data_IF_462602385269
#
_entry.id   IF_462602385269
#
_cell.length_a   1.000
_cell.length_b   1.000
_cell.length_c   1.000
_cell.angle_alpha   90.00
_cell.angle_beta   90.00
_cell.angle_gamma   90.00
#
_symmetry.space_group_name_H-M   'P 1'
#
loop_
_entity.id
_entity.type
_entity.pdbx_description
1 polymer ?
#
# COMPACT_ATOMS: atom_id res chain seq x y z
N UNK A 1 16.57 -31.45 2.46
CA UNK A 1 16.74 -31.39 1.04
C UNK A 1 18.64 -31.23 0.78
N UNK A 2 19.71 -32.14 0.35
CA UNK A 2 20.87 -31.99 0.16
C UNK A 2 21.72 -30.59 0.46
N UNK A 3 21.73 -30.46 1.88
CA UNK A 3 23.50 -29.87 2.20
C UNK A 3 24.50 -30.86 1.58
N UNK A 4 26.06 -30.58 1.14
CA UNK A 4 26.63 -31.35 0.51
C UNK A 4 27.45 -31.83 2.25
N UNK A 5 27.51 -32.71 2.43
CA UNK A 5 28.77 -32.82 3.27
C UNK A 5 30.34 -32.59 2.65
N UNK A 6 30.38 -31.32 2.31
CA UNK A 6 31.83 -30.71 1.63
C UNK A 6 32.34 -29.80 2.93
N UNK A 7 31.96 -29.86 4.39
CA UNK A 7 32.38 -29.08 5.12
C UNK A 7 33.98 -29.64 5.53
N UNK A 8 34.69 -30.05 4.93
CA UNK A 8 36.04 -30.29 5.24
C UNK A 8 36.45 -28.53 5.49
N UNK A 9 37.10 -27.93 6.11
CA UNK A 9 38.05 -26.58 6.31
C UNK A 9 39.42 -27.16 5.71
N UNK A 10 38.98 -27.72 4.44
CA UNK A 10 40.67 -27.53 3.76
C UNK A 10 41.58 -26.54 3.89
N UNK A 11 42.63 -26.44 4.50
CA UNK A 11 43.70 -25.53 5.10
C UNK A 11 43.42 -25.01 3.35
N UNK A 12 43.95 -23.85 3.02
CA UNK A 12 44.26 -23.64 1.52
C UNK A 12 45.46 -24.04 1.32
N UNK A 13 45.79 -24.78 0.49
CA UNK A 13 47.09 -25.31 0.05
C UNK A 13 48.00 -24.75 -0.95
N UNK A 14 47.23 -23.49 -1.64
CA UNK A 14 47.41 -22.97 -3.03
C UNK A 14 47.07 -21.35 -2.75
N UNK A 15 47.98 -20.50 -3.25
CA UNK A 15 47.23 -18.97 -3.22
C UNK A 15 45.78 -18.92 -4.58
N UNK A 16 45.73 -19.61 -4.74
CA UNK A 16 44.70 -19.86 -5.84
C UNK A 16 43.37 -20.08 -5.28
N UNK A 17 43.76 -21.21 -4.23
CA UNK A 17 42.85 -21.88 -3.57
C UNK A 17 42.15 -20.92 -1.85
N UNK A 18 43.09 -20.10 -2.08
CA UNK A 18 43.10 -19.21 -0.92
C UNK A 18 42.70 -17.71 -1.24
N UNK A 19 42.02 -17.24 -2.14
CA UNK A 19 41.65 -16.41 -2.69
C UNK A 19 40.02 -16.68 -3.06
N UNK A 20 39.53 -18.10 -3.37
CA UNK A 20 38.43 -18.88 -3.75
C UNK A 20 37.75 -18.99 -1.97
N UNK A 21 38.53 -19.22 -0.80
CA UNK A 21 37.78 -19.55 0.21
C UNK A 21 37.45 -17.81 1.01
N UNK A 22 38.55 -17.01 0.70
CA UNK A 22 38.15 -15.75 1.42
C UNK A 22 36.96 -15.57 0.47
N UNK A 23 36.77 -15.48 -0.77
CA UNK A 23 35.84 -14.83 -1.67
C UNK A 23 34.14 -15.78 -1.14
N UNK A 24 34.41 -17.32 -0.95
CA UNK A 24 33.32 -18.08 -0.91
C UNK A 24 32.73 -17.85 1.13
N UNK A 25 34.17 -17.25 1.93
CA UNK A 25 32.88 -17.22 2.83
C UNK A 25 32.97 -15.69 3.20
N UNK A 26 33.31 -14.70 2.28
CA UNK A 26 32.15 -12.98 2.34
C UNK A 26 30.90 -13.44 2.11
N UNK A 27 30.95 -14.32 0.16
CA UNK A 27 29.63 -14.71 -0.09
C UNK A 27 28.36 -15.46 0.92
N UNK A 28 29.08 -16.34 1.63
CA UNK A 28 28.47 -17.14 2.88
C UNK A 28 27.61 -15.69 3.90
N UNK A 29 28.98 -15.27 4.26
CA UNK A 29 28.27 -13.82 5.10
C UNK A 29 27.58 -12.88 4.66
N UNK A 30 27.13 -12.86 3.23
CA UNK A 30 26.16 -11.74 2.43
C UNK A 30 25.27 -12.67 2.28
N UNK A 31 25.31 -13.80 2.06
CA UNK A 31 23.93 -14.62 2.44
C UNK A 31 23.41 -14.85 3.73
N UNK A 32 23.95 -14.70 4.69
CA UNK A 32 23.84 -14.68 6.24
C UNK A 32 22.58 -13.43 6.18
N UNK A 33 23.18 -12.45 6.07
CA UNK A 33 22.96 -11.40 6.06
C UNK A 33 21.50 -10.90 5.58
N UNK A 34 21.23 -11.78 4.10
CA UNK A 34 20.05 -11.19 3.53
C UNK A 34 19.08 -12.31 4.23
N UNK A 35 19.74 -13.24 4.24
CA UNK A 35 18.55 -14.57 5.14
C UNK A 35 18.07 -13.69 6.21
N UNK A 36 18.85 -12.97 7.25
CA UNK A 36 18.54 -12.11 8.42
C UNK A 36 17.49 -11.03 8.10
N UNK A 37 17.52 -10.33 7.30
CA UNK A 37 16.61 -9.15 6.96
C UNK A 37 15.66 -9.63 6.18
N UNK A 38 15.77 -10.87 5.32
CA UNK A 38 14.25 -11.53 4.98
C UNK A 38 13.24 -12.08 6.02
N UNK A 39 13.90 -13.05 7.07
CA UNK A 39 13.27 -13.22 8.48
C UNK A 39 12.73 -11.82 9.39
N UNK A 40 13.79 -10.08 8.99
CA UNK A 40 13.26 -9.26 10.42
C UNK A 40 11.98 -8.89 9.03
N UNK A 41 12.01 -9.21 7.41
CA UNK A 41 10.68 -8.20 6.98
C UNK A 41 9.27 -9.29 7.10
N UNK A 42 9.63 -10.38 6.90
CA UNK A 42 8.57 -11.50 7.17
C UNK A 42 7.99 -11.41 8.87
N UNK A 43 8.61 -11.54 9.23
CA UNK A 43 7.82 -10.94 10.95
C UNK A 43 7.50 -9.73 11.36
N UNK A 44 7.91 -8.47 10.83
CA UNK A 44 7.22 -6.80 10.50
C UNK A 44 5.60 -6.89 9.76
N UNK A 45 5.72 -8.22 8.97
CA UNK A 45 4.78 -7.91 8.03
C UNK A 45 3.65 -8.58 8.55
N UNK A 46 3.94 -9.87 9.26
CA UNK A 46 3.13 -10.54 10.39
C UNK A 46 2.76 -9.79 11.19
N UNK A 47 3.20 -9.16 12.08
CA UNK A 47 2.80 -8.07 12.98
C UNK A 47 1.98 -7.04 12.12
N UNK A 48 1.91 -6.66 11.11
CA UNK A 48 1.49 -5.76 10.30
C UNK A 48 0.28 -6.28 10.22
N UNK A 49 -0.35 -7.70 9.22
CA UNK A 49 -0.90 -8.09 9.49
C UNK A 49 -2.21 -8.65 10.22
N UNK A 50 -1.89 -9.32 11.57
CA UNK A 50 -1.96 -8.98 12.81
C UNK A 50 -2.57 -7.83 13.29
N UNK A 51 -1.40 -6.80 13.36
CA UNK A 51 -1.91 -5.62 13.89
C UNK A 51 -3.21 -4.78 13.37
N UNK A 52 -4.06 -3.93 14.21
CA UNK A 52 -4.94 -3.65 14.10
C UNK A 52 -4.28 -2.16 13.43
N UNK A 53 -5.34 -0.48 13.23
CA UNK A 53 -4.79 0.51 12.79
C UNK A 53 -3.65 1.01 13.92
N UNK A 54 -3.66 0.81 15.24
CA UNK A 54 -2.63 1.41 15.81
C UNK A 54 -1.24 1.04 15.68
N UNK A 55 -0.70 -0.58 15.33
CA UNK A 55 0.19 -0.72 15.00
C UNK A 55 0.42 -0.21 13.78
N UNK A 56 -0.23 -0.24 12.36
CA UNK A 56 0.02 0.55 11.47
C UNK A 56 0.63 1.86 11.62
N UNK A 57 -0.22 2.67 12.33
CA UNK A 57 0.79 4.47 12.90
C UNK A 57 2.23 4.07 13.43
N UNK A 58 1.90 3.19 14.59
CA UNK A 58 3.50 3.00 14.87
C UNK A 58 4.48 2.80 13.97
N UNK A 59 4.31 1.81 13.44
CA UNK A 59 5.41 1.54 12.26
C UNK A 59 5.43 2.36 11.34
N UNK A 60 4.63 3.59 10.95
CA UNK A 60 4.86 4.74 10.31
C UNK A 60 5.87 5.52 11.11
N UNK A 61 5.53 5.62 12.45
CA UNK A 61 6.59 6.93 13.32
C UNK A 61 7.66 6.27 13.79
N UNK A 62 7.80 5.60 13.74
CA UNK A 62 9.40 4.68 14.01
C UNK A 62 9.87 4.45 12.47
N UNK A 63 9.81 4.83 11.18
CA UNK A 63 10.33 5.02 9.86
C UNK A 63 11.11 3.64 9.70
N UNK A 64 10.38 2.57 10.60
CA UNK A 64 11.31 0.88 10.36
C UNK A 64 11.36 1.03 8.69
N UNK A 65 10.69 0.61 7.95
CA UNK A 65 10.38 0.25 6.66
C UNK A 65 11.59 1.36 5.77
N UNK A 66 11.07 2.38 5.76
CA UNK A 66 12.17 3.30 5.03
C UNK A 66 13.79 2.99 5.37
N UNK A 67 14.21 2.64 6.68
CA UNK A 67 15.53 2.23 7.23
C UNK A 67 15.61 1.30 6.84
N UNK A 68 15.10 -0.03 6.41
CA UNK A 68 15.32 -1.39 6.01
C UNK A 68 15.23 -1.49 4.31
N UNK A 69 14.38 -0.59 3.59
CA UNK A 69 14.44 -0.74 2.39
C UNK A 69 15.78 0.36 2.39
N UNK A 70 16.57 1.47 2.57
CA UNK A 70 17.99 1.85 2.47
C UNK A 70 18.83 0.89 2.86
N UNK A 71 19.01 0.14 4.08
CA UNK A 71 19.60 -0.69 4.40
C UNK A 71 19.94 -2.02 2.76
N UNK A 72 18.73 -2.62 2.58
CA UNK A 72 18.49 -3.56 1.23
C UNK A 72 19.19 -2.88 0.22
N UNK A 73 19.45 -1.44 0.01
CA UNK A 73 19.39 -1.21 -0.91
C UNK A 73 20.97 -0.92 -1.43
N UNK A 74 21.79 -0.42 0.14
CA UNK A 74 23.22 -0.22 -0.31
C UNK A 74 23.76 -1.60 0.12
N UNK A 75 23.20 -2.76 0.58
CA UNK A 75 23.96 -4.27 0.43
C UNK A 75 23.79 -4.28 -1.32
N UNK A 76 22.38 -3.96 -1.68
CA UNK A 76 22.27 -4.63 -3.29
C UNK A 76 23.08 -3.56 -4.05
N UNK A 77 23.55 -2.36 -3.69
CA UNK A 77 24.35 -1.92 -4.48
C UNK A 77 25.59 -2.29 -4.04
N UNK A 78 26.26 -3.04 -3.13
CA UNK A 78 27.61 -3.61 -3.03
C UNK A 78 27.81 -4.68 -3.66
N UNK A 79 26.26 -5.72 -3.51
CA UNK A 79 26.30 -6.92 -4.14
C UNK A 79 26.32 -6.77 -5.48
N UNK A 80 25.77 -5.57 -6.48
CA UNK A 80 25.35 -5.65 -7.93
C UNK A 80 27.30 -5.10 -7.99
N UNK A 81 28.08 -4.53 -7.25
CA UNK A 81 29.50 -4.13 -7.28
C UNK A 81 30.32 -5.71 -7.59
N UNK A 82 30.37 -6.39 -6.69
CA UNK A 82 31.18 -7.48 -6.28
C UNK A 82 30.06 -8.60 -8.14
N UNK A 83 29.18 -8.36 -8.15
CA UNK A 83 28.76 -8.92 -9.33
C UNK A 83 29.53 -8.90 -10.82
N UNK A 84 29.79 -7.41 -10.53
CA UNK A 84 30.70 -6.79 -11.49
C UNK A 84 32.50 -7.02 -11.79
N UNK A 85 32.76 -7.08 -10.48
CA UNK A 85 34.17 -7.91 -9.97
C UNK A 85 34.73 -8.90 -9.91
N UNK A 86 34.08 -10.17 -9.77
CA UNK A 86 34.12 -10.97 -9.42
C UNK A 86 34.45 -11.77 -11.34
N UNK A 87 33.69 -11.55 -12.27
CA UNK A 87 33.73 -12.28 -13.24
C UNK A 87 35.07 -11.30 -14.20
N UNK A 88 35.72 -10.38 -13.82
CA UNK A 88 36.84 -9.82 -14.10
C UNK A 88 38.36 -10.32 -13.32
N UNK A 89 37.95 -10.87 -12.22
CA UNK A 89 38.87 -11.42 -11.63
C UNK A 89 39.15 -12.44 -12.31
N UNK A 90 38.29 -13.64 -12.09
CA UNK A 90 38.10 -14.76 -12.80
C UNK A 90 38.97 -14.56 -14.42
N UNK A 91 38.49 -13.60 -15.03
CA UNK A 91 39.34 -13.64 -15.79
C UNK A 91 40.61 -13.46 -16.07
N UNK A 92 40.82 -12.19 -15.47
CA UNK A 92 42.59 -12.10 -14.78
C UNK A 92 43.05 -12.97 -14.39
N UNK A 93 42.74 -13.45 -13.45
CA UNK A 93 43.57 -14.99 -12.91
C UNK A 93 43.55 -16.36 -13.54
N UNK A 94 42.50 -16.35 -14.60
CA UNK A 94 42.53 -17.50 -15.47
C UNK A 94 43.46 -18.03 -16.77
N UNK A 95 44.32 -16.47 -16.80
CA UNK A 95 45.05 -16.04 -17.19
C UNK A 95 46.84 -16.26 -16.96
N UNK A 96 47.19 -16.74 -15.61
CA UNK A 96 47.98 -16.84 -14.74
C UNK A 96 48.13 -18.67 -14.62
N UNK A 97 49.82 -18.30 -14.50
CA UNK A 97 50.07 -19.66 -14.27
C UNK A 97 49.91 -20.57 -13.13
N UNK A 98 49.71 -19.42 -12.13
CA UNK A 98 49.34 -19.98 -10.15
C UNK A 98 48.09 -20.40 -10.51
N UNK A 99 46.83 -20.49 -10.84
CA UNK A 99 45.87 -20.33 -10.76
C UNK A 99 45.48 -21.49 -11.48
N UNK A 100 44.80 -22.36 -10.78
CA UNK A 100 44.38 -23.97 -10.77
C UNK A 100 43.14 -23.58 -12.03
N UNK A 101 42.96 -24.67 -12.69
CA UNK A 101 41.43 -24.76 -13.69
C UNK A 101 40.58 -25.38 -12.36
N UNK A 102 40.83 -26.01 -11.57
CA UNK A 102 39.56 -26.14 -10.25
C UNK A 102 38.86 -25.16 -9.89
N UNK A 103 40.28 -24.07 -9.37
CA UNK A 103 39.55 -22.89 -8.96
C UNK A 103 38.89 -22.09 -9.56
N UNK A 104 39.12 -21.75 -10.94
CA UNK A 104 38.45 -21.02 -12.25
C UNK A 104 37.24 -21.40 -12.41
N UNK A 105 36.94 -22.86 -11.72
CA UNK A 105 35.59 -23.47 -12.01
C UNK A 105 34.58 -23.08 -10.88
N UNK A 106 35.37 -23.42 -9.60
CA UNK A 106 34.97 -22.75 -8.30
C UNK A 106 34.62 -21.42 -8.26
N UNK A 107 35.58 -20.45 -9.23
CA UNK A 107 35.22 -18.68 -8.61
C UNK A 107 33.89 -18.69 -9.27
N UNK A 108 33.26 -19.45 -10.93
CA UNK A 108 32.47 -19.30 -11.66
C UNK A 108 31.24 -19.76 -10.77
N UNK A 109 30.99 -20.75 -9.96
CA UNK A 109 30.09 -21.00 -9.50
C UNK A 109 29.93 -20.30 -8.48
N UNK A 110 30.50 -19.84 -7.44
CA UNK A 110 30.93 -18.59 -6.59
C UNK A 110 29.80 -17.14 -7.41
N UNK A 111 30.46 -16.72 -8.36
CA UNK A 111 30.00 -15.83 -9.22
C UNK A 111 28.27 -15.99 -9.55
N UNK A 112 27.94 -17.54 -10.05
CA UNK A 112 26.11 -18.14 -9.87
C UNK A 112 25.91 -17.91 -8.49
N UNK A 113 26.30 -18.48 -7.68
CA UNK A 113 25.63 -17.76 -6.04
C UNK A 113 25.32 -16.43 -6.13
N UNK A 114 26.38 -15.55 -6.27
CA UNK A 114 26.00 -14.11 -6.14
C UNK A 114 24.85 -13.70 -7.06
N UNK A 115 25.15 -13.73 -8.02
CA UNK A 115 23.78 -13.41 -8.76
C UNK A 115 22.62 -13.72 -8.05
N UNK A 116 22.08 -15.34 -7.78
CA UNK A 116 21.15 -15.29 -7.36
C UNK A 116 20.73 -14.40 -5.68
N UNK A 117 21.78 -14.47 -5.21
CA UNK A 117 21.58 -13.29 -4.00
C UNK A 117 21.02 -12.34 -4.05
N UNK A 118 21.90 -11.74 -5.36
CA UNK A 118 21.45 -10.06 -5.83
C UNK A 118 19.84 -10.04 -6.51
N UNK A 119 19.87 -11.21 -6.61
CA UNK A 119 18.06 -11.03 -7.12
C UNK A 119 17.25 -11.52 -6.31
N UNK A 120 17.33 -12.08 -5.07
CA UNK A 120 16.83 -11.97 -4.01
C UNK A 120 16.72 -10.81 -3.27
N UNK A 121 17.71 -10.26 -3.08
CA UNK A 121 17.48 -9.04 -2.60
C UNK A 121 17.10 -8.04 -3.35
N UNK A 122 17.23 -8.02 -4.62
CA UNK A 122 16.66 -7.22 -5.58
C UNK A 122 15.21 -7.60 -4.83
N UNK A 123 14.29 -8.17 -5.06
CA UNK A 123 12.86 -9.40 -4.60
C UNK A 123 12.45 -8.73 -3.27
N UNK A 124 13.40 -8.89 -2.38
CA UNK A 124 13.18 -8.08 -1.31
C UNK A 124 13.24 -6.41 -1.10
N UNK A 125 14.26 -5.74 -1.60
CA UNK A 125 13.54 -4.15 -1.75
C UNK A 125 12.84 -4.05 -2.68
N UNK A 126 11.65 -4.44 -3.66
CA UNK A 126 10.71 -4.58 -4.10
C UNK A 126 8.96 -4.59 -3.22
N UNK A 127 9.61 -6.41 -2.35
CA UNK A 127 8.58 -6.38 -1.48
C UNK A 127 8.58 -5.15 -0.23
N UNK A 128 9.41 -4.67 0.32
CA UNK A 128 9.75 -3.51 1.14
C UNK A 128 8.93 -2.47 -0.14
N UNK A 129 9.09 -1.97 -0.43
CA UNK A 129 8.47 -0.79 -1.21
C UNK A 129 6.92 -0.67 -1.38
N UNK A 130 6.42 -1.90 -1.81
CA UNK A 130 5.21 -2.41 -2.07
C UNK A 130 4.71 -2.01 -0.53
N UNK A 131 5.09 -2.80 0.61
CA UNK A 131 4.23 -3.02 1.53
C UNK A 131 4.47 -1.01 2.45
N UNK A 132 5.72 -0.34 2.03
CA UNK A 132 5.72 1.11 2.06
C UNK A 132 4.54 2.06 1.24
N UNK A 133 4.63 1.62 0.14
CA UNK A 133 3.43 2.19 -0.67
C UNK A 133 1.38 1.79 0.23
N UNK A 134 1.86 0.79 0.27
CA UNK A 134 0.57 0.38 1.55
C UNK A 134 0.50 1.05 1.95
N UNK A 135 1.30 1.22 3.06
CA UNK A 135 1.11 2.32 4.40
C UNK A 135 0.79 3.64 4.08
N UNK A 136 1.11 4.00 3.04
CA UNK A 136 1.20 5.72 2.59
C UNK A 136 -0.04 6.10 2.08
N UNK A 137 -0.74 4.80 1.04
CA UNK A 137 -2.20 4.77 0.71
C UNK A 137 -3.16 4.49 1.98
N UNK A 138 -3.04 3.82 2.90
CA UNK A 138 -3.55 3.54 4.00
C UNK A 138 -3.35 4.87 5.12
N UNK A 139 -2.66 5.69 5.15
CA UNK A 139 -2.05 6.99 5.67
C UNK A 139 -3.08 7.93 5.36
N UNK A 140 -2.72 7.98 3.68
CA UNK A 140 -3.75 8.86 3.01
C UNK A 140 -5.41 8.84 3.03
N UNK A 141 -5.63 7.64 3.29
CA UNK A 141 -7.18 7.14 3.51
C UNK A 141 -7.43 7.73 4.87
N UNK A 142 -6.83 7.66 6.16
CA UNK A 142 -6.98 8.10 7.62
C UNK A 142 -7.31 9.86 7.67
N UNK A 143 -6.28 10.67 6.46
CA UNK A 143 -6.33 11.70 6.14
C UNK A 143 -7.47 12.12 5.66
N UNK A 144 -7.92 11.35 4.73
CA UNK A 144 -9.03 11.77 3.64
C UNK A 144 -10.27 12.09 4.88
N UNK A 145 -10.14 10.90 5.38
CA UNK A 145 -11.44 10.57 6.04
C UNK A 145 -11.56 11.73 7.40
N UNK A 146 -10.20 11.79 7.64
CA UNK A 146 -10.44 12.81 9.33
C UNK A 146 -10.95 14.20 8.43
N UNK A 147 -10.56 14.89 7.05
CA UNK A 147 -10.59 16.14 6.24
C UNK A 147 -12.18 15.87 5.94
N UNK A 148 -12.43 14.93 5.64
CA UNK A 148 -13.95 14.72 5.50
C UNK A 148 -14.83 15.29 6.80
N UNK A 149 -15.06 14.50 7.38
CA UNK A 149 -15.57 14.66 8.77
C UNK A 149 -15.42 16.42 8.87
N UNK A 150 -13.97 16.91 9.00
CA UNK A 150 -14.13 18.50 9.33
C UNK A 150 -14.71 19.13 8.42
N UNK A 151 -14.43 19.02 6.66
CA UNK A 151 -15.68 19.74 6.10
C UNK A 151 -17.75 19.39 6.03
N UNK A 152 -17.75 18.75 6.54
CA UNK A 152 -18.53 18.34 6.86
C UNK A 152 -19.32 19.26 8.24
N UNK A 153 -18.28 19.36 9.15
CA UNK A 153 -18.39 19.80 10.21
C UNK A 153 -18.63 21.50 10.01
N UNK A 154 -17.57 22.09 9.05
CA UNK A 154 -17.64 22.87 8.82
C UNK A 154 -18.72 23.62 7.62
N UNK A 155 -19.77 23.02 6.89
CA UNK A 155 -20.39 23.06 6.70
C UNK A 155 -21.98 23.56 7.24
N UNK A 156 -21.73 22.52 8.36
CA UNK A 156 -22.45 22.91 9.14
C UNK A 156 -22.18 24.66 9.63
N UNK A 157 -21.54 24.65 10.64
CA UNK A 157 -21.01 25.63 11.47
C UNK A 157 -20.78 26.83 10.67
N UNK A 158 -20.40 26.77 9.32
CA UNK A 158 -19.55 28.37 8.99
C UNK A 158 -21.25 29.24 8.74
N UNK A 159 -22.29 28.90 8.15
CA UNK A 159 -23.81 29.21 7.94
C UNK A 159 -24.09 29.48 9.65
N UNK A 160 -23.78 28.56 10.28
CA UNK A 160 -23.93 29.52 11.79
C UNK A 160 -23.86 30.41 12.30
N UNK A 161 -22.33 30.87 12.15
CA UNK A 161 -21.31 31.39 12.70
C UNK A 161 -21.48 32.48 11.97
N UNK A 162 -22.31 32.55 10.76
CA UNK A 162 -22.75 33.89 10.10
C UNK A 162 -23.92 34.51 10.98
N UNK A 163 -24.93 33.95 11.03
CA UNK A 163 -26.13 33.80 11.76
C UNK A 163 -25.64 34.60 13.18
N UNK A 164 -25.05 34.18 13.97
CA UNK A 164 -24.58 34.31 15.43
C UNK A 164 -23.59 35.62 15.15
N UNK A 165 -22.84 35.74 13.98
CA UNK A 165 -22.22 36.86 14.39
C UNK A 165 -22.82 37.76 13.67
N UNK A 166 -23.87 38.10 12.53
CA UNK A 166 -25.06 39.31 12.46
C UNK A 166 -25.36 39.89 13.75
N UNK A 167 -25.78 38.79 14.30
CA UNK A 167 -27.06 39.39 15.34
C UNK A 167 -26.35 39.54 16.80
N UNK A 168 -24.67 39.16 16.88
CA UNK A 168 -24.05 39.68 17.67
C UNK A 168 -23.24 40.45 17.93
N UNK A 169 -23.26 41.31 16.27
CA UNK A 169 -22.79 42.79 15.86
C UNK A 169 -23.50 44.01 16.69
N UNK A 170 -22.97 44.94 17.68
CA UNK A 170 -23.69 45.93 17.83
C UNK A 170 -23.81 47.05 17.50
N UNK A 171 -24.54 46.78 16.55
CA UNK A 171 -24.93 47.31 15.22
C UNK A 171 -26.81 47.86 15.44
N UNK A 172 -27.11 48.96 15.25
CA UNK A 172 -28.37 49.21 15.00
C UNK A 172 -28.99 49.14 13.83
N UNK A 173 -30.73 48.45 14.06
CA UNK A 173 -31.38 47.90 12.67
C UNK A 173 -31.23 46.43 12.42
N UNK A 174 -30.70 45.88 13.58
CA UNK A 174 -31.03 44.26 12.87
C UNK A 174 -32.54 43.74 13.05
N UNK A 175 -33.00 43.50 12.70
CA UNK A 175 -34.80 42.98 12.75
C UNK A 175 -34.60 42.19 14.02
N UNK A 176 -35.86 42.34 14.98
CA UNK A 176 -35.77 41.23 16.44
C UNK A 176 -35.21 41.88 17.47
N UNK A 177 -33.79 42.86 17.69
CA UNK A 177 -33.18 43.35 18.45
C UNK A 177 -33.60 44.84 19.06
N UNK A 178 -34.75 45.29 18.66
CA UNK A 178 -35.24 46.64 19.14
C UNK A 178 -36.19 46.73 20.39
N UNK A 179 -36.43 47.68 21.56
CA UNK A 179 -37.44 47.68 22.30
C UNK A 179 -38.69 48.52 21.60
N UNK A 180 -39.81 48.10 21.44
CA UNK A 180 -41.14 48.98 21.51
C UNK A 180 -42.01 48.15 20.62
N UNK A 181 -41.94 47.18 20.00
CA UNK A 181 -43.37 46.77 19.41
C UNK A 181 -43.37 45.42 19.71
N UNK A 182 -45.24 45.12 19.31
CA UNK A 182 -45.34 43.94 20.13
C UNK A 182 -45.52 42.27 19.31
N UNK A 183 -44.71 42.40 18.19
CA UNK A 183 -44.13 41.67 18.08
C UNK A 183 -42.46 40.83 18.33
N UNK A 184 -42.03 41.61 19.11
CA UNK A 184 -41.06 41.34 19.23
C UNK A 184 -40.16 41.01 20.55
N UNK A 185 -41.32 40.51 21.19
CA UNK A 185 -41.17 39.70 22.87
C UNK A 185 -40.33 38.20 22.70
N UNK A 186 -40.57 37.57 21.24
CA UNK A 186 -40.39 36.28 20.95
C UNK A 186 -38.77 36.41 19.66
N UNK A 187 -38.13 37.72 19.65
CA UNK A 187 -37.02 37.94 18.84
C UNK A 187 -36.01 36.71 18.92
N UNK A 188 -35.48 36.28 20.05
CA UNK A 188 -34.38 35.11 19.97
C UNK A 188 -34.65 33.68 19.84
N UNK A 189 -35.98 33.75 20.00
CA UNK A 189 -36.76 32.04 19.70
C UNK A 189 -37.10 32.76 18.19
N UNK A 190 -37.38 33.51 17.49
CA UNK A 190 -37.08 33.51 16.14
C UNK A 190 -35.90 33.21 15.34
N UNK A 191 -34.84 33.79 16.04
CA UNK A 191 -33.62 33.50 14.94
C UNK A 191 -32.84 32.08 15.49
N UNK A 192 -33.38 31.55 16.89
CA UNK A 192 -33.53 30.56 17.10
C UNK A 192 -33.73 29.21 16.31
N UNK A 193 -35.23 29.38 16.01
CA UNK A 193 -36.08 28.89 14.73
C UNK A 193 -35.72 29.03 13.44
N UNK A 194 -34.59 29.88 12.90
CA UNK A 194 -34.21 30.51 11.69
C UNK A 194 -32.92 29.10 11.99
N UNK A 195 -31.98 29.67 12.89
CA UNK A 195 -31.05 28.66 12.94
C UNK A 195 -31.28 27.39 12.76
N UNK A 196 -32.20 26.78 13.17
CA UNK A 196 -32.89 25.14 13.49
C UNK A 196 -32.99 25.15 11.83
N UNK A 197 -33.80 26.08 11.39
CA UNK A 197 -34.47 25.50 9.79
C UNK A 197 -33.46 25.30 9.06
N UNK A 198 -32.18 26.14 9.16
CA UNK A 198 -31.56 26.54 8.28
C UNK A 198 -30.62 24.74 8.66
N UNK A 199 -29.94 24.46 9.73
CA UNK A 199 -29.25 23.28 10.27
C UNK A 199 -30.19 22.08 9.64
N UNK A 200 -31.72 22.07 9.47
CA UNK A 200 -32.63 21.30 8.84
C UNK A 200 -32.64 20.87 7.64
N UNK A 201 -32.51 22.09 6.66
CA UNK A 201 -32.07 22.43 5.49
C UNK A 201 -30.61 21.41 4.89
N UNK A 202 -29.65 22.08 5.71
CA UNK A 202 -28.30 21.30 4.93
C UNK A 202 -28.82 20.11 5.36
N UNK A 203 -28.78 19.63 6.39
CA UNK A 203 -28.97 18.21 6.74
C UNK A 203 -30.00 17.58 5.52
N UNK A 204 -30.93 17.89 5.07
CA UNK A 204 -31.49 17.40 4.09
C UNK A 204 -30.78 17.69 2.65
N UNK A 205 -29.91 18.35 2.10
CA UNK A 205 -29.78 19.08 1.25
C UNK A 205 -28.41 18.07 1.42
N UNK A 206 -27.66 17.08 2.32
CA UNK A 206 -26.50 16.49 2.43
C UNK A 206 -27.19 15.20 2.40
N UNK A 207 -28.88 14.66 2.75
CA UNK A 207 -28.50 13.38 2.44
C UNK A 207 -29.89 13.40 1.36
N UNK A 208 -30.27 14.11 0.63
CA UNK A 208 -30.72 14.04 -0.47
C UNK A 208 -30.42 13.41 -1.19
N UNK A 209 -28.85 13.62 -2.16
CA UNK A 209 -27.90 12.90 -2.99
C UNK A 209 -27.78 11.61 -2.36
N UNK A 210 -27.80 10.81 -1.45
CA UNK A 210 -27.29 9.59 -1.40
C UNK A 210 -28.73 8.93 -1.57
N UNK A 211 -29.88 9.58 -0.94
CA UNK A 211 -31.32 8.62 -0.68
C UNK A 211 -31.77 8.51 -2.42
N UNK A 212 -30.94 9.43 -2.78
CA UNK A 212 -31.56 10.01 -4.73
C UNK A 212 -30.95 8.73 -5.30
N UNK A 213 -30.05 8.56 -4.90
CA UNK A 213 -28.97 7.50 -5.68
C UNK A 213 -29.16 5.84 -5.21
N UNK A 214 -29.43 5.51 -4.18
CA UNK A 214 -29.95 4.14 -3.61
C UNK A 214 -31.20 4.27 -4.47
N UNK A 215 -32.22 5.27 -4.42
CA UNK A 215 -33.51 4.78 -4.73
C UNK A 215 -33.18 4.57 -6.41
N UNK A 216 -32.72 5.18 -6.90
CA UNK A 216 -32.06 5.07 -8.66
C UNK A 216 -31.32 3.88 -8.61
N UNK A 217 -30.62 3.17 -8.34
CA UNK A 217 -30.07 2.33 -8.05
C UNK A 217 -30.72 0.63 -7.97
N UNK A 218 -31.55 0.83 -6.84
CA UNK A 218 -32.35 -0.46 -6.79
C UNK A 218 -33.80 -0.53 -7.77
N UNK A 219 -33.91 0.79 -8.01
CA UNK A 219 -34.66 1.00 -9.22
C UNK A 219 -34.30 0.98 -10.66
N UNK A 220 -33.20 0.64 -11.41
CA UNK A 220 -32.40 -0.09 -12.50
C UNK A 220 -32.02 -1.64 -11.82
N UNK A 221 -31.71 -1.82 -10.88
CA UNK A 221 -31.80 -3.36 -11.09
C UNK A 221 -33.02 -4.31 -10.96
N UNK A 222 -34.09 -4.01 -10.35
CA UNK A 222 -35.58 -4.45 -10.67
C UNK A 222 -36.21 -3.99 -12.32
N UNK A 223 -35.73 -2.76 -12.98
CA UNK A 223 -35.88 -2.79 -14.11
C UNK A 223 -35.39 -3.68 -15.17
N UNK A 224 -33.92 -3.65 -14.82
CA UNK A 224 -33.22 -4.79 -15.70
C UNK A 224 -33.30 -6.47 -15.45
N UNK A 225 -33.67 -6.82 -14.13
CA UNK A 225 -34.43 -8.14 -13.88
C UNK A 225 -35.72 -7.59 -14.51
N UNK A 226 -36.34 -7.35 -14.64
CA UNK A 226 -37.86 -7.01 -15.66
C UNK A 226 -37.40 -7.87 -17.44
N UNK A 227 -36.33 -6.52 -17.81
CA UNK A 227 -36.28 -6.91 -18.82
C UNK A 227 -35.52 -8.43 -19.74
N UNK A 228 -34.84 -8.41 -18.91
CA UNK A 228 -34.04 -10.17 -18.94
C UNK A 228 -35.33 -11.20 -18.77
N UNK A 229 -36.26 -11.07 -18.17
CA UNK A 229 -37.95 -12.45 -17.69
C UNK A 229 -38.17 -12.11 -18.88
N UNK A 230 -38.26 -11.28 -20.14
CA UNK A 230 -39.07 -10.97 -21.30
C UNK A 230 -38.61 -11.57 -22.23
N UNK A 231 -36.91 -11.71 -22.36
CA UNK A 231 -36.14 -11.58 -23.67
C UNK A 231 -36.03 -13.28 -23.50
N UNK A 232 -36.47 -14.06 -22.36
CA UNK A 232 -36.58 -15.70 -22.47
C UNK A 232 -37.52 -16.32 -22.88
N UNK A 233 -38.22 -15.42 -23.84
CA UNK A 233 -39.10 -16.87 -24.97
C UNK A 233 -37.99 -17.60 -25.69
N UNK A 234 -38.71 -18.89 -25.45
CA UNK A 234 -38.17 -19.98 -26.09
C UNK A 234 -37.98 -19.91 -27.40
N UNK A 235 -36.88 -19.33 -27.95
CA UNK A 235 -36.67 -19.62 -29.76
C UNK A 235 -37.25 -21.57 -29.84
N UNK A 236 -38.34 -20.89 -30.52
CA UNK A 236 -39.02 -22.52 -31.49
C UNK A 236 -37.63 -23.10 -32.37
N UNK A 237 -36.57 -24.05 -31.43
CA UNK A 237 -35.96 -24.80 -32.73
C UNK A 237 -36.67 -25.95 -32.99
N UNK A 238 -37.08 -25.58 -34.84
CA UNK A 238 -37.85 -26.71 -35.21
C UNK A 238 -36.42 -28.07 -35.47
N UNK A 239 -36.73 -28.95 -35.16
CA UNK A 239 -36.28 -30.13 -34.73
C UNK A 239 -36.06 -30.90 -36.64
N UNK A 240 -35.26 -30.74 -36.87
CA UNK A 240 -35.32 -31.88 -38.71
C UNK A 240 -35.23 -32.90 -38.19
N UNK A 241 -35.62 -34.32 -37.99
CA UNK A 241 -35.62 -35.15 -37.87
C UNK A 241 -34.59 -35.66 -39.19
N UNK A 242 -33.14 -35.92 -38.87
CA UNK A 242 -32.60 -37.20 -40.04
C UNK A 242 -32.79 -38.55 -40.06
N UNK A 243 -33.19 -39.01 -40.53
CA UNK A 243 -33.47 -40.63 -40.86
C UNK A 243 -32.10 -40.88 -42.24
N UNK A 244 -31.28 -42.06 -41.18
CA UNK A 244 -30.38 -42.38 -41.84
C UNK A 244 -30.78 -44.04 -41.94
N UNK A 245 -30.42 -44.75 -43.19
CA UNK A 245 -30.80 -45.88 -43.36
C UNK A 245 -31.85 -46.39 -44.68
N UNK A 246 -31.39 -46.84 -45.65
CA UNK A 246 -29.99 -48.06 -46.23
C UNK A 246 -30.07 -47.44 -47.73
#
# INVERSE_FOLDING_TARGET
MNHSEEGDNLVPRTVSNLLVHILDTHVDQIQDIVTKMEMELDSVELELDKGGSTFKKKMMDDRRFPKMHINLQRLLQVVSYCEQVFPRVKEKCSLKSWFASEDTVALEELIGRLRRIKENLGFLVNRVMAIQAGLDSWQSEQINRKLYYLSFLSMIFLPLSVVTGVFGMNVGGVPWTGQGGPGINDGFLNVLIICLLLLVFLVLCITFPSLYRWALATWKSQFLNKARYFDRRPSFRRAVPNYVQI
#
